data_IF_588551587142
#
_entry.id   IF_588551587142
#
_cell.length_a   1.000
_cell.length_b   1.000
_cell.length_c   1.000
_cell.angle_alpha   90.00
_cell.angle_beta   90.00
_cell.angle_gamma   90.00
#
_symmetry.space_group_name_H-M   'P 1'
#
loop_
_entity.id
_entity.type
_entity.pdbx_description
1 polymer ?
#
# COMPACT_ATOMS: atom_id res chain seq x y z
N UNK A 1 5.48 -9.30 7.54
CA UNK A 1 5.26 -7.89 6.45
C UNK A 1 6.12 -6.90 7.12
N UNK A 2 5.83 -6.08 8.35
CA UNK A 2 6.38 -5.27 8.82
C UNK A 2 8.47 -5.04 8.46
N UNK A 3 8.72 -5.64 8.70
CA UNK A 3 10.12 -6.06 8.71
C UNK A 3 11.08 -6.24 6.88
N UNK A 4 9.96 -7.29 6.25
CA UNK A 4 9.94 -7.10 5.29
C UNK A 4 9.80 -5.41 3.82
N UNK A 5 8.99 -4.69 4.48
CA UNK A 5 9.07 -3.36 3.90
C UNK A 5 9.91 -2.62 4.71
N UNK A 6 10.55 -2.77 5.94
CA UNK A 6 11.79 -2.12 6.30
C UNK A 6 13.11 -2.20 5.31
N UNK A 7 12.93 -3.39 4.98
CA UNK A 7 14.40 -4.15 4.46
C UNK A 7 14.53 -3.39 3.34
N UNK A 8 13.68 -3.15 2.37
CA UNK A 8 13.07 -2.79 1.26
C UNK A 8 13.38 -1.16 1.00
N UNK A 9 12.68 -0.72 2.10
CA UNK A 9 13.05 0.71 2.42
C UNK A 9 14.01 1.23 2.39
N UNK A 10 15.01 0.41 3.51
CA UNK A 10 16.64 0.62 3.78
C UNK A 10 17.51 0.54 2.59
N UNK A 11 16.69 -0.37 1.71
CA UNK A 11 17.68 -0.72 0.16
C UNK A 11 17.58 0.11 -0.57
N UNK A 12 16.17 1.00 -0.73
CA UNK A 12 16.24 1.49 -1.75
C UNK A 12 16.53 3.18 -1.00
N UNK A 13 16.85 3.64 -0.07
CA UNK A 13 17.67 4.36 0.78
C UNK A 13 18.75 4.54 0.47
N UNK A 14 19.69 3.05 1.01
CA UNK A 14 21.14 3.00 0.81
C UNK A 14 21.59 2.99 -0.62
N UNK A 15 20.29 2.81 -1.96
CA UNK A 15 20.64 2.59 -3.20
C UNK A 15 20.97 4.45 -3.33
N UNK A 16 20.28 5.18 -2.94
CA UNK A 16 20.18 6.43 -3.16
C UNK A 16 18.90 7.18 -3.92
N UNK A 17 18.09 5.93 -3.82
CA UNK A 17 16.60 6.37 -4.42
C UNK A 17 15.79 6.64 -3.71
N UNK A 18 15.05 7.56 -3.53
CA UNK A 18 13.64 7.95 -3.16
C UNK A 18 12.48 7.57 -3.44
N UNK A 19 12.14 6.03 -3.68
CA UNK A 19 11.13 5.81 -3.87
C UNK A 19 9.71 5.94 -2.73
N UNK A 20 8.55 5.82 -3.04
CA UNK A 20 7.17 5.36 -2.81
C UNK A 20 6.97 3.99 -2.61
N UNK A 21 6.71 3.15 -1.71
CA UNK A 21 6.71 1.73 -1.57
C UNK A 21 4.71 1.85 -1.53
N UNK A 22 4.06 0.94 -2.71
CA UNK A 22 3.16 0.70 -3.04
C UNK A 22 3.07 -0.63 -2.71
N UNK A 23 2.17 -1.13 -1.80
CA UNK A 23 1.26 -2.72 -1.13
C UNK A 23 0.28 -2.74 -2.30
N UNK A 24 0.52 -4.14 -3.31
CA UNK A 24 -0.91 -4.16 -4.32
C UNK A 24 -1.89 -5.10 -3.12
N UNK A 25 -3.08 -4.57 -3.20
CA UNK A 25 -3.87 -5.47 -2.33
C UNK A 25 -4.42 -6.58 -2.51
N UNK A 26 -4.91 -6.24 -3.84
CA UNK A 26 -5.15 -7.82 -4.66
C UNK A 26 -4.31 -8.71 -4.63
N UNK A 27 -2.79 -9.13 -3.95
CA UNK A 27 -1.95 -9.85 -3.53
C UNK A 27 -2.55 -10.59 -2.79
N UNK A 28 -2.90 -10.12 -1.43
CA UNK A 28 -3.74 -10.00 -0.18
C UNK A 28 -4.34 -9.12 0.55
N UNK A 29 -5.40 -9.21 0.53
CA UNK A 29 -6.72 -8.46 0.56
C UNK A 29 -7.11 -8.13 2.24
N UNK A 30 -5.91 -8.32 3.16
CA UNK A 30 -6.13 -8.59 4.64
C UNK A 30 -5.98 -7.73 5.13
N UNK A 31 -6.76 -7.17 6.01
CA UNK A 31 -6.88 -5.90 6.41
C UNK A 31 -5.75 -5.44 7.71
N UNK A 32 -5.41 -6.46 8.44
CA UNK A 32 -4.49 -6.35 9.09
C UNK A 32 -3.23 -5.67 8.62
N UNK A 33 -3.03 -6.26 7.32
CA UNK A 33 -1.49 -6.20 6.41
C UNK A 33 -1.65 -4.66 6.08
N UNK A 34 -2.95 -4.51 5.42
CA UNK A 34 -2.59 -2.59 5.18
C UNK A 34 -2.86 -2.00 6.78
N UNK A 35 -3.14 -2.34 7.68
CA UNK A 35 -3.01 -1.68 8.64
C UNK A 35 -1.70 -1.64 9.26
N UNK A 36 -1.03 -2.46 9.30
CA UNK A 36 0.57 -2.58 9.35
C UNK A 36 1.52 -1.87 8.86
N UNK A 37 1.13 -2.15 7.18
CA UNK A 37 1.52 -1.26 6.47
C UNK A 37 1.27 0.12 6.57
N UNK A 38 0.25 0.55 6.21
CA UNK A 38 -0.22 2.30 6.59
C UNK A 38 0.58 3.37 7.47
N UNK A 39 0.71 2.09 8.70
CA UNK A 39 1.63 2.72 10.45
C UNK A 39 3.03 3.05 9.75
N UNK A 40 3.38 1.57 9.04
CA UNK A 40 5.05 2.20 8.41
C UNK A 40 5.02 3.38 6.93
N UNK A 41 4.05 3.94 6.85
CA UNK A 41 3.81 5.19 6.20
C UNK A 41 3.72 4.78 4.43
N UNK A 42 3.71 3.31 4.15
CA UNK A 42 3.52 2.89 2.76
C UNK A 42 1.84 3.51 2.11
N UNK A 43 2.19 3.36 0.69
CA UNK A 43 0.80 3.63 0.13
C UNK A 43 0.22 2.27 -0.68
N UNK A 44 -0.50 2.41 -1.33
CA UNK A 44 -1.59 1.23 -1.23
C UNK A 44 -2.11 1.26 -2.96
N UNK A 45 -1.79 0.12 -3.59
CA UNK A 45 -2.26 -0.28 -5.06
C UNK A 45 -3.57 -0.97 -5.10
N UNK A 46 -4.70 -0.40 -5.25
CA UNK A 46 -5.98 -0.44 -5.71
C UNK A 46 -6.40 -1.01 -6.63
N UNK A 47 -7.63 -2.11 -7.13
CA UNK A 47 -7.67 -2.74 -8.22
C UNK A 47 -9.45 -2.92 -8.80
N UNK A 48 -9.86 -2.19 -7.07
CA UNK A 48 -11.49 -2.45 -7.45
C UNK A 48 -11.96 -1.66 -6.04
N UNK A 49 -13.17 -0.99 -6.32
CA UNK A 49 -14.13 -0.23 -5.45
C UNK A 49 -14.30 -0.69 -4.25
N UNK A 50 -14.07 -2.65 -3.83
CA UNK A 50 -14.09 -3.09 -2.47
C UNK A 50 -13.13 -2.88 -2.20
N UNK A 51 -12.06 -2.86 -2.49
CA UNK A 51 -10.31 -2.38 -2.20
C UNK A 51 -10.26 -0.99 -1.69
N UNK A 52 -10.66 -0.21 -2.55
CA UNK A 52 -10.98 1.58 -1.48
C UNK A 52 -11.69 1.64 -0.57
N UNK A 53 -12.68 1.13 -1.01
CA UNK A 53 -13.95 1.07 0.51
C UNK A 53 -13.19 0.13 1.82
N UNK A 54 -12.47 -0.87 1.58
CA UNK A 54 -11.88 -1.79 2.68
C UNK A 54 -10.82 -0.65 3.06
N UNK A 55 -9.98 -0.16 2.58
CA UNK A 55 -9.03 0.66 3.20
C UNK A 55 -9.25 1.86 3.31
N UNK A 56 -10.09 2.68 2.98
CA UNK A 56 -11.13 3.83 3.48
C UNK A 56 -11.70 4.10 4.81
N UNK A 57 -12.23 2.13 5.07
CA UNK A 57 -12.77 1.71 6.22
C UNK A 57 -11.63 1.24 7.44
N UNK A 58 -11.05 1.32 7.20
CA UNK A 58 -9.10 1.00 8.07
C UNK A 58 -8.81 2.66 8.17
N UNK A 59 -9.44 3.34 7.43
CA UNK A 59 -8.29 4.75 8.11
C UNK A 59 -7.70 5.09 7.10
N UNK A 60 -7.01 4.32 6.07
CA UNK A 60 -6.16 5.04 4.91
C UNK A 60 -6.04 6.50 4.41
N UNK A 61 -5.55 7.19 4.29
CA UNK A 61 -5.61 8.54 3.87
C UNK A 61 -5.80 8.04 2.36
N UNK A 62 -6.69 8.95 1.71
CA UNK A 62 -7.00 8.66 0.28
C UNK A 62 -5.82 8.77 -0.84
N UNK A 63 -4.93 10.07 -0.67
CA UNK A 63 -4.21 10.44 -1.11
C UNK A 63 -3.05 9.35 -1.33
N UNK A 64 -3.16 8.38 -0.37
CA UNK A 64 -2.05 6.97 -0.44
C UNK A 64 -2.55 5.63 -1.00
N UNK A 65 -3.51 5.91 -1.79
CA UNK A 65 -4.27 4.70 -2.74
C UNK A 65 -4.09 5.55 -3.91
N UNK A 66 -3.69 3.96 -4.69
CA UNK A 66 -3.45 4.13 -6.12
C UNK A 66 -4.56 3.39 -7.36
N UNK A 67 -5.94 3.88 -7.65
CA UNK A 67 -6.02 3.44 -8.54
C UNK A 67 -5.69 3.03 -9.77
N UNK A 68 -4.74 1.87 -10.06
CA UNK A 68 -3.97 1.86 -11.03
C UNK A 68 -4.80 0.88 -12.20
N UNK A 69 -6.24 0.53 -12.11
CA UNK A 69 -6.66 -0.71 -12.75
C UNK A 69 -7.49 0.05 -14.28
N UNK A 70 -6.80 -0.45 -15.64
CA UNK A 70 -7.13 0.29 -16.69
C UNK A 70 -8.39 -0.09 -17.18
N UNK A 71 -9.19 -0.59 -16.33
CA UNK A 71 -10.97 -0.77 -16.57
C UNK A 71 -11.62 -0.55 -15.07
N UNK A 72 -12.08 1.00 -15.25
CA UNK A 72 -12.70 1.59 -13.90
C UNK A 72 -13.91 0.81 -14.14
N UNK A 73 -14.57 -0.12 -13.60
CA UNK A 73 -16.09 -0.80 -13.65
C UNK A 73 -16.59 -0.08 -11.99
#
# INVERSE_FOLDING_TARGET
MRENYRALDAALARAGRRARIRFAVKASPVPEIVRILDGEGAQFDVASVGEIEMCLGLGVEPGRLYYGNPIKK
#
